data_IF_601576005865
#
_entry.id   IF_601576005865
#
_cell.length_a   1.000
_cell.length_b   1.000
_cell.length_c   1.000
_cell.angle_alpha   90.00
_cell.angle_beta   90.00
_cell.angle_gamma   90.00
#
_symmetry.space_group_name_H-M   'P 1'
#
loop_
_entity.id
_entity.type
_entity.pdbx_description
1 polymer ?
#
# COMPACT_ATOMS: atom_id res chain seq x y z
N UNK A 1 -5.12 -25.71 -2.00
CA UNK A 1 -4.33 -23.86 -2.64
C UNK A 1 -4.77 -22.94 -3.54
N UNK A 2 -4.56 -21.90 -4.17
CA UNK A 2 -4.54 -20.97 -5.37
C UNK A 2 -3.21 -21.31 -6.24
N UNK A 3 -3.58 -21.04 -7.14
CA UNK A 3 -1.93 -21.10 -7.99
C UNK A 3 -1.63 -19.54 -7.52
N UNK A 4 -0.46 -19.13 -7.42
CA UNK A 4 0.04 -18.07 -6.55
C UNK A 4 0.96 -17.21 -7.90
N UNK A 5 0.57 -16.22 -8.14
CA UNK A 5 1.53 -15.46 -9.59
C UNK A 5 2.02 -14.35 -8.65
N UNK A 6 3.23 -14.33 -8.13
CA UNK A 6 4.31 -13.11 -7.87
C UNK A 6 4.83 -12.32 -8.67
N UNK A 7 4.35 -10.76 -8.34
CA UNK A 7 4.82 -9.87 -9.57
C UNK A 7 5.44 -9.26 -8.28
N UNK A 8 7.00 -8.11 -9.02
CA UNK A 8 7.50 -7.46 -8.11
C UNK A 8 6.75 -6.15 -7.70
N UNK A 9 6.46 -6.01 -6.60
CA UNK A 9 5.93 -5.01 -5.60
C UNK A 9 6.70 -3.77 -5.82
N UNK A 10 6.23 -2.60 -6.34
CA UNK A 10 6.69 -0.96 -6.04
C UNK A 10 6.50 -0.43 -4.71
N UNK A 11 5.66 -1.24 -3.70
CA UNK A 11 5.43 -1.06 -2.66
C UNK A 11 6.70 -1.73 -1.58
N UNK A 12 6.95 -2.61 -2.13
CA UNK A 12 8.46 -2.93 -1.44
C UNK A 12 9.89 -2.47 -1.44
N UNK A 13 9.58 -2.00 -2.97
CA UNK A 13 10.61 -1.54 -3.30
C UNK A 13 10.92 -0.17 -2.94
N UNK A 14 10.24 0.80 -2.84
CA UNK A 14 9.91 1.80 -2.06
C UNK A 14 10.23 2.04 -0.56
N UNK A 15 9.32 0.62 -0.38
CA UNK A 15 9.81 0.33 1.42
C UNK A 15 11.41 0.22 1.78
N UNK A 16 12.26 -0.68 0.90
CA UNK A 16 13.42 -0.70 0.91
C UNK A 16 14.13 0.75 0.56
N UNK A 17 14.13 0.91 -0.28
CA UNK A 17 14.76 2.69 -0.36
C UNK A 17 14.61 3.37 0.82
N UNK A 18 13.42 3.77 1.10
CA UNK A 18 13.26 4.48 2.95
C UNK A 18 13.96 3.98 3.54
N UNK A 19 13.86 2.59 3.97
CA UNK A 19 14.54 2.06 4.72
C UNK A 19 16.37 2.50 4.79
N UNK A 20 16.79 2.16 3.56
CA UNK A 20 18.32 2.40 3.33
C UNK A 20 18.82 4.55 3.64
N UNK A 21 17.34 5.32 3.30
CA UNK A 21 17.47 6.34 3.80
C UNK A 21 17.69 6.33 5.18
N UNK A 22 16.51 5.88 5.99
CA UNK A 22 16.86 5.72 7.65
C UNK A 22 18.19 5.42 8.19
N UNK A 23 18.72 4.57 7.84
CA UNK A 23 19.87 4.01 8.01
C UNK A 23 21.37 5.14 7.83
N UNK A 24 21.06 5.64 6.25
CA UNK A 24 21.66 6.42 5.83
C UNK A 24 22.04 7.82 6.68
N UNK A 25 20.68 8.17 6.99
CA UNK A 25 20.30 9.39 7.95
C UNK A 25 21.06 10.00 9.31
N UNK A 26 20.53 8.29 9.62
CA UNK A 26 21.64 8.29 11.43
C UNK A 26 22.85 8.10 11.42
N UNK A 27 23.38 7.07 10.37
CA UNK A 27 24.68 6.59 10.26
C UNK A 27 25.45 8.31 10.61
N UNK A 28 25.28 8.80 9.30
CA UNK A 28 25.43 10.89 8.96
C UNK A 28 25.41 11.38 9.94
N UNK A 29 24.26 11.51 11.50
CA UNK A 29 24.21 12.38 12.23
C UNK A 29 24.92 11.59 13.23
N UNK A 30 25.26 10.19 13.60
CA UNK A 30 26.30 9.77 14.69
C UNK A 30 27.48 10.30 14.23
N UNK A 31 28.15 10.20 12.98
CA UNK A 31 29.90 10.59 12.51
C UNK A 31 29.49 12.14 12.59
N UNK A 32 28.89 13.04 12.58
CA UNK A 32 28.96 14.38 12.61
C UNK A 32 28.68 14.73 14.21
N UNK A 33 28.19 14.23 15.18
CA UNK A 33 28.20 14.03 16.27
C UNK A 33 29.67 13.69 17.11
N UNK A 34 30.23 12.57 16.42
CA UNK A 34 31.45 12.70 16.82
C UNK A 34 32.73 12.77 16.35
N UNK A 35 32.50 13.66 15.27
CA UNK A 35 33.33 14.28 14.63
C UNK A 35 33.36 15.91 15.64
N UNK A 36 32.15 16.57 15.38
CA UNK A 36 31.68 17.80 16.49
C UNK A 36 32.62 17.75 18.01
N UNK A 37 31.85 16.82 18.38
CA UNK A 37 32.49 16.44 19.35
C UNK A 37 33.64 16.68 19.83
N UNK A 38 34.91 15.19 18.90
CA UNK A 38 35.75 15.06 18.89
C UNK A 38 36.77 16.31 19.03
N UNK A 39 36.43 17.24 17.96
CA UNK A 39 37.06 18.55 17.53
C UNK A 39 36.96 19.78 19.08
N UNK A 40 35.63 19.66 19.32
CA UNK A 40 35.51 20.62 20.61
C UNK A 40 36.19 20.11 21.65
N UNK A 41 36.57 18.66 21.98
CA UNK A 41 37.41 18.18 22.85
C UNK A 41 39.21 18.47 22.68
N UNK A 42 38.99 18.70 20.94
CA UNK A 42 40.63 18.80 21.53
C UNK A 42 41.36 20.51 21.33
N UNK A 43 39.90 21.23 21.07
CA UNK A 43 39.95 22.84 21.13
C UNK A 43 40.18 23.01 23.18
N UNK A 44 39.39 22.29 23.42
CA UNK A 44 39.02 22.61 25.26
C UNK A 44 40.94 21.97 26.00
N UNK A 45 41.30 20.91 25.24
CA UNK A 45 42.70 20.66 25.77
C UNK A 45 43.98 21.51 25.25
N UNK A 46 43.26 22.46 24.63
CA UNK A 46 44.50 23.12 24.10
C UNK A 46 45.23 22.91 23.06
N UNK A 47 45.27 21.12 22.24
CA UNK A 47 45.38 20.61 21.29
C UNK A 47 45.68 20.73 20.36
N UNK A 48 44.37 21.87 19.72
CA UNK A 48 43.92 22.31 18.67
C UNK A 48 43.73 23.71 18.34
N UNK A 49 44.48 24.65 17.26
CA UNK A 49 44.21 25.83 16.88
C UNK A 49 42.91 26.18 16.38
N UNK A 50 41.74 25.24 15.71
CA UNK A 50 40.74 25.26 15.58
C UNK A 50 39.75 26.31 15.65
N UNK A 51 38.90 27.05 15.18
CA UNK A 51 37.89 28.33 15.46
C UNK A 51 36.91 27.31 15.89
N UNK A 52 36.38 27.84 16.71
CA UNK A 52 35.13 27.42 17.40
C UNK A 52 33.79 26.96 16.38
N UNK A 53 33.67 27.74 15.49
CA UNK A 53 32.58 27.54 14.46
C UNK A 53 32.78 26.62 13.43
N UNK A 54 34.21 25.54 13.26
CA UNK A 54 34.16 24.04 12.92
C UNK A 54 33.19 23.00 13.61
N UNK A 55 33.57 23.04 14.90
CA UNK A 55 32.69 21.79 15.86
C UNK A 55 31.08 22.23 15.68
N UNK A 56 30.99 23.55 16.01
CA UNK A 56 29.40 23.82 15.49
C UNK A 56 28.96 23.76 14.44
N UNK A 57 29.23 23.72 13.10
CA UNK A 57 29.05 23.56 11.70
C UNK A 57 28.85 22.05 12.08
N UNK A 58 29.47 20.81 12.42
CA UNK A 58 29.40 19.73 12.30
C UNK A 58 27.78 19.31 13.33
N UNK A 59 28.24 19.65 14.49
CA UNK A 59 26.43 19.90 15.13
C UNK A 59 25.17 20.31 14.97
N UNK A 60 25.13 21.12 13.84
CA UNK A 60 24.03 21.18 12.95
C UNK A 60 23.82 20.52 11.96
N UNK A 61 25.03 20.52 11.47
CA UNK A 61 24.89 18.76 10.08
C UNK A 61 24.20 18.00 11.06
N UNK A 62 24.79 17.37 12.51
CA UNK A 62 23.95 16.28 13.04
C UNK A 62 22.80 16.65 13.23
N UNK A 63 22.32 17.75 13.89
CA UNK A 63 20.91 18.11 13.90
C UNK A 63 19.88 18.01 12.58
N UNK A 64 20.45 18.24 11.30
CA UNK A 64 19.92 18.32 10.14
C UNK A 64 19.57 16.81 9.96
N UNK A 65 21.02 15.82 9.92
CA UNK A 65 20.52 14.78 9.97
C UNK A 65 19.97 13.86 10.86
N UNK A 66 19.60 14.43 12.06
CA UNK A 66 18.41 13.79 13.20
C UNK A 66 17.14 14.27 12.43
N UNK A 67 16.47 15.21 12.05
CA UNK A 67 15.26 15.95 11.10
C UNK A 67 15.14 14.83 10.04
N UNK A 68 16.28 14.61 9.19
CA UNK A 68 15.98 13.78 7.95
C UNK A 68 15.62 12.46 8.38
N UNK A 69 15.79 11.88 9.58
CA UNK A 69 15.95 10.50 10.12
C UNK A 69 14.46 10.60 10.68
N UNK A 70 14.09 11.23 11.19
CA UNK A 70 12.71 11.91 11.35
C UNK A 70 11.60 11.36 10.20
N UNK A 71 11.77 12.02 9.52
CA UNK A 71 10.68 12.16 7.90
C UNK A 71 11.19 11.25 7.08
N UNK A 72 12.45 10.30 6.91
CA UNK A 72 12.28 9.13 6.20
C UNK A 72 11.53 8.27 7.11
N UNK A 73 12.21 8.32 8.31
CA UNK A 73 11.30 6.88 9.39
C UNK A 73 10.03 6.77 9.40
N UNK A 74 9.42 8.61 9.40
CA UNK A 74 7.53 8.13 9.35
C UNK A 74 7.03 7.56 8.09
N UNK A 75 8.06 7.69 6.56
CA UNK A 75 7.77 7.70 5.55
C UNK A 75 7.94 5.83 5.27
N UNK A 76 8.80 5.93 6.25
CA UNK A 76 9.30 4.16 6.23
C UNK A 76 8.20 3.37 7.05
N UNK A 77 7.84 3.72 7.81
CA UNK A 77 6.45 3.29 8.74
C UNK A 77 5.02 2.90 8.36
N UNK A 78 4.91 3.98 7.44
CA UNK A 78 3.60 4.03 6.68
C UNK A 78 3.85 3.06 5.20
N UNK A 79 4.85 2.82 4.57
CA UNK A 79 5.48 2.38 3.84
C UNK A 79 5.22 0.44 4.37
N UNK A 80 5.91 0.19 5.32
CA UNK A 80 5.86 -0.68 5.96
C UNK A 80 4.29 -1.85 6.51
N UNK A 81 3.69 -0.13 6.74
CA UNK A 81 2.16 -0.91 7.28
C UNK A 81 1.43 -1.39 6.30
N UNK A 82 1.61 -0.37 4.48
CA UNK A 82 1.42 -0.99 3.36
C UNK A 82 1.41 -2.47 3.12
N UNK A 83 2.95 -2.32 2.86
CA UNK A 83 3.59 -3.85 2.96
C UNK A 83 2.47 -5.06 4.02
N UNK A 84 2.41 -4.85 4.97
CA UNK A 84 1.94 -5.49 6.09
C UNK A 84 0.72 -6.01 5.76
N UNK A 85 -0.23 -4.82 5.53
CA UNK A 85 -1.16 -4.76 4.93
C UNK A 85 -1.23 -6.10 3.28
N UNK A 86 -0.82 -6.08 2.13
CA UNK A 86 -0.68 -6.93 1.61
C UNK A 86 -0.19 -8.40 2.12
N UNK A 87 0.77 -8.23 2.56
CA UNK A 87 1.20 -9.83 2.95
C UNK A 87 0.10 -10.39 4.05
N UNK A 88 -0.80 -10.03 4.36
CA UNK A 88 -2.05 -10.38 5.32
C UNK A 88 -3.11 -10.55 4.21
N UNK A 89 -3.59 -9.69 3.12
CA UNK A 89 -4.12 -9.94 2.54
C UNK A 89 -3.86 -11.64 1.54
N UNK A 90 -2.72 -11.52 0.92
CA UNK A 90 -2.31 -12.09 0.06
C UNK A 90 -2.07 -13.77 1.22
N UNK A 91 -1.91 -13.86 2.62
CA UNK A 91 -2.43 -14.77 3.37
C UNK A 91 -3.79 -15.47 3.41
N UNK A 92 -4.89 -14.64 3.68
CA UNK A 92 -6.13 -14.98 3.24
C UNK A 92 -6.64 -15.46 1.57
N UNK A 93 -6.16 -14.81 0.85
CA UNK A 93 -6.46 -15.16 -0.70
C UNK A 93 -5.74 -16.59 -1.00
N UNK A 94 -4.67 -17.05 -0.14
CA UNK A 94 -4.66 -17.99 -0.28
C UNK A 94 -5.45 -19.56 0.23
N UNK A 95 -6.12 -19.04 0.71
CA UNK A 95 -7.45 -19.82 1.71
C UNK A 95 -8.29 -20.22 0.41
N UNK A 96 -8.46 -19.27 -0.49
CA UNK A 96 -9.35 -19.98 -1.78
C UNK A 96 -9.01 -20.87 -2.45
N UNK A 97 -9.85 -21.86 -3.13
CA UNK A 97 -9.72 -23.13 -3.79
C UNK A 97 -8.93 -23.26 -4.61
N UNK A 98 -8.16 -24.39 -5.16
CA UNK A 98 -7.05 -24.48 -6.12
C UNK A 98 -7.57 -24.00 -7.15
N UNK A 99 -9.09 -24.20 -8.21
CA UNK A 99 -9.19 -23.28 -9.34
C UNK A 99 -9.32 -21.88 -9.17
N UNK A 100 -8.87 -21.00 -8.44
CA UNK A 100 -8.61 -20.02 -8.53
C UNK A 100 -7.11 -19.16 -8.78
N UNK A 101 -7.07 -18.70 -9.06
CA UNK A 101 -5.83 -18.12 -9.56
C UNK A 101 -5.33 -16.47 -8.98
N UNK A 102 -4.55 -16.07 -8.39
CA UNK A 102 -4.17 -15.37 -7.25
C UNK A 102 -2.47 -14.40 -7.75
N UNK A 103 -3.06 -13.16 -8.34
CA UNK A 103 -1.88 -12.57 -9.08
C UNK A 103 -1.37 -11.22 -8.07
N UNK A 104 -0.60 -11.16 -7.76
CA UNK A 104 0.04 -10.05 -6.57
C UNK A 104 0.85 -9.23 -7.29
N UNK A 105 0.65 -7.88 -7.04
CA UNK A 105 1.36 -6.46 -7.78
C UNK A 105 1.14 -6.47 -9.36
N UNK A 106 -0.32 -7.07 -10.33
CA UNK A 106 -0.01 -7.30 -11.39
C UNK A 106 0.11 -5.41 -11.99
N UNK A 107 -0.09 -5.25 -12.80
CA UNK A 107 0.20 -4.21 -13.49
C UNK A 107 -0.44 -3.35 -14.89
N UNK A 108 -1.02 -3.13 -15.67
CA UNK A 108 -2.02 -2.92 -16.44
C UNK A 108 -1.22 -1.71 -17.03
N UNK A 109 -0.82 -2.22 -18.50
CA UNK A 109 -0.75 -0.84 -19.30
C UNK A 109 -2.21 -0.84 -20.33
N UNK A 110 -2.64 0.67 -20.26
CA UNK A 110 -3.85 0.13 -21.22
C UNK A 110 -4.09 1.75 -21.60
N UNK A 111 -3.67 2.00 -22.77
CA UNK A 111 -3.89 3.58 -23.85
C UNK A 111 -2.78 4.12 -23.33
N UNK A 112 -1.17 3.99 -22.76
CA UNK A 112 -0.15 4.40 -22.33
C UNK A 112 -0.31 4.75 -20.96
N UNK A 113 -1.29 4.78 -20.63
CA UNK A 113 -1.47 4.39 -18.48
C UNK A 113 -0.59 3.38 -17.74
N UNK A 114 -0.18 3.46 -17.16
CA UNK A 114 0.34 2.03 -16.39
C UNK A 114 -0.34 2.44 -15.18
N UNK A 115 -0.84 1.48 -14.25
CA UNK A 115 -1.52 0.77 -13.18
C UNK A 115 -1.62 -0.32 -11.98
N UNK A 116 -0.96 -0.10 -11.50
CA UNK A 116 -0.39 -0.95 -10.40
C UNK A 116 -1.71 -1.32 -9.68
N UNK A 117 -2.25 -2.81 -9.25
CA UNK A 117 -3.18 -3.28 -8.60
C UNK A 117 -2.62 -4.19 -7.15
N UNK A 118 -3.19 -4.13 -6.16
CA UNK A 118 -2.56 -4.90 -5.28
C UNK A 118 -2.74 -6.08 -5.45
N UNK A 119 -3.96 -7.13 -5.95
CA UNK A 119 -4.25 -8.22 -6.26
C UNK A 119 -5.44 -8.40 -7.22
N UNK A 120 -5.22 -9.14 -8.17
CA UNK A 120 -6.24 -9.87 -9.33
C UNK A 120 -6.54 -11.54 -8.77
N UNK A 121 -7.83 -11.16 -8.43
CA UNK A 121 -7.99 -13.41 -8.47
C UNK A 121 -8.94 -13.59 -9.57
N UNK A 122 -8.70 -14.23 -10.27
CA UNK A 122 -9.11 -14.99 -11.90
C UNK A 122 -9.55 -16.07 -11.30
N UNK A 123 -10.88 -16.63 -11.64
CA UNK A 123 -11.34 -17.60 -12.00
C UNK A 123 -12.87 -17.56 -13.06
N UNK A 124 -13.35 -18.83 -13.18
CA UNK A 124 -14.25 -19.17 -14.27
C UNK A 124 -15.65 -18.23 -13.78
N UNK A 125 -15.88 -17.82 -12.76
CA UNK A 125 -16.54 -16.71 -12.42
C UNK A 125 -16.29 -15.15 -12.53
N UNK A 126 -15.51 -15.10 -12.54
CA UNK A 126 -14.65 -13.63 -13.16
C UNK A 126 -13.34 -13.18 -12.62
N UNK A 127 -13.23 -11.83 -12.76
CA UNK A 127 -12.09 -11.16 -12.30
C UNK A 127 -12.31 -10.37 -11.15
N UNK A 128 -11.52 -10.43 -10.13
CA UNK A 128 -11.88 -9.58 -8.65
C UNK A 128 -10.75 -8.98 -8.57
N UNK A 129 -10.52 -7.41 -8.60
CA UNK A 129 -9.56 -6.35 -8.20
C UNK A 129 -9.82 -6.34 -6.71
N UNK A 130 -8.80 -6.92 -5.84
CA UNK A 130 -8.96 -6.19 -4.52
C UNK A 130 -7.88 -5.36 -3.85
N UNK A 131 -8.04 -4.23 -3.63
CA UNK A 131 -7.05 -3.17 -3.03
C UNK A 131 -7.64 -3.42 -1.48
N UNK A 132 -6.02 -2.95 -1.58
CA UNK A 132 -5.70 -3.67 0.07
C UNK A 132 -5.68 -2.45 0.98
N UNK A 133 -6.08 -1.99 2.18
CA UNK A 133 -6.28 -1.13 3.06
C UNK A 133 -5.44 -1.27 4.95
N UNK A 134 -4.59 -1.04 4.83
CA UNK A 134 -4.49 -1.28 6.36
C UNK A 134 -4.65 -0.03 7.44
N UNK A 135 -5.78 0.48 7.41
CA UNK A 135 -6.49 1.25 8.16
C UNK A 135 -6.67 1.01 9.23
N UNK A 136 -6.71 1.54 10.87
CA UNK A 136 -7.02 1.30 12.28
C UNK A 136 -7.72 2.26 12.51
N UNK A 137 -9.01 1.95 13.73
CA UNK A 137 -9.36 3.31 13.94
C UNK A 137 -10.90 3.18 13.45
N UNK A 138 -11.51 4.52 13.26
CA UNK A 138 -12.86 4.64 12.60
C UNK A 138 -12.54 5.29 11.38
N UNK A 139 -13.26 4.54 10.08
CA UNK A 139 -12.96 5.48 8.70
C UNK A 139 -14.22 5.72 8.13
N UNK A 140 -14.60 6.75 7.87
CA UNK A 140 -15.58 8.11 7.76
C UNK A 140 -15.70 8.35 6.24
N UNK A 141 -16.78 8.00 5.84
CA UNK A 141 -17.04 9.15 4.17
C UNK A 141 -17.95 8.67 3.37
N UNK A 142 -18.01 9.41 2.76
CA UNK A 142 -19.22 8.95 1.52
C UNK A 142 -18.13 8.52 0.06
N UNK A 143 -18.99 7.62 -0.63
CA UNK A 143 -18.30 7.21 -2.21
C UNK A 143 -18.22 8.38 -2.94
N UNK A 144 -19.22 9.19 -3.60
CA UNK A 144 -19.58 10.32 -3.81
C UNK A 144 -17.92 11.38 -3.33
N UNK A 145 -17.50 11.56 -2.28
CA UNK A 145 -16.26 11.93 -2.32
C UNK A 145 -15.07 12.27 -2.31
N UNK A 146 -14.48 13.10 -2.71
CA UNK A 146 -12.66 12.75 -3.01
C UNK A 146 -11.83 12.54 -1.71
N UNK A 147 -12.91 12.57 -0.67
CA UNK A 147 -11.92 12.38 0.63
C UNK A 147 -12.58 12.13 1.66
N UNK A 148 -12.23 10.73 2.54
CA UNK A 148 -12.46 10.05 4.00
C UNK A 148 -11.81 10.70 4.70
N UNK A 149 -12.37 10.64 6.01
CA UNK A 149 -11.43 10.97 6.99
C UNK A 149 -10.90 9.44 8.14
N UNK A 150 -10.22 9.12 8.97
CA UNK A 150 -9.60 8.22 9.39
C UNK A 150 -9.24 8.78 11.15
N UNK A 151 -10.00 8.19 11.86
CA UNK A 151 -9.72 8.55 12.93
C UNK A 151 -9.51 7.42 14.00
N UNK A 152 -8.13 8.16 14.70
CA UNK A 152 -7.39 7.55 15.45
C UNK A 152 -7.68 8.17 17.17
N UNK A 153 -7.72 6.79 18.05
CA UNK A 153 -7.23 7.23 19.29
C UNK A 153 -5.98 6.50 19.98
N UNK A 154 -5.15 7.69 20.39
CA UNK A 154 -3.80 7.48 20.96
C UNK A 154 -4.10 7.40 22.44
N UNK A 155 -2.86 7.08 22.95
CA UNK A 155 -2.66 7.57 24.30
C UNK A 155 -3.13 8.56 25.00
N UNK A 156 -3.58 8.59 26.49
CA UNK A 156 -4.51 9.01 26.72
C UNK A 156 -5.94 10.08 26.13
N UNK A 157 -6.41 9.10 25.40
CA UNK A 157 -7.77 9.57 24.80
C UNK A 157 -7.83 11.05 23.76
N UNK A 158 -6.31 11.02 23.20
CA UNK A 158 -5.88 11.97 22.42
C UNK A 158 -6.62 11.56 20.93
N UNK A 159 -7.53 12.10 20.25
CA UNK A 159 -7.90 11.93 19.54
C UNK A 159 -7.37 12.54 17.72
N UNK A 160 -6.80 12.10 16.51
CA UNK A 160 -6.23 12.09 15.16
C UNK A 160 -6.96 11.79 14.67
N UNK A 161 -6.83 12.75 14.13
CA UNK A 161 -7.75 12.77 12.40
C UNK A 161 -7.00 13.03 11.50
N UNK A 162 -7.31 12.03 10.33
CA UNK A 162 -6.52 12.44 9.18
C UNK A 162 -7.42 12.23 7.81
N UNK A 163 -7.23 13.38 7.05
CA UNK A 163 -7.83 13.29 5.83
C UNK A 163 -7.09 11.84 4.96
N UNK A 164 -7.92 10.91 4.53
CA UNK A 164 -7.10 9.93 2.99
C UNK A 164 -8.07 10.11 1.92
N UNK A 165 -7.03 9.55 0.70
CA UNK A 165 -8.21 10.09 -0.79
C UNK A 165 -9.07 8.96 -0.41
N UNK A 166 -10.36 8.68 -1.16
CA UNK A 166 -11.45 8.08 -1.35
C UNK A 166 -11.15 6.57 -1.81
N UNK A 167 -10.44 5.54 -0.98
CA UNK A 167 -10.21 4.24 -1.59
C UNK A 167 -11.48 3.32 -2.01
N UNK A 168 -12.47 4.12 -2.33
CA UNK A 168 -13.50 3.34 -3.14
C UNK A 168 -13.71 3.98 -4.35
N UNK A 169 -13.08 4.92 -4.68
CA UNK A 169 -13.06 5.74 -6.15
C UNK A 169 -11.69 5.66 -6.45
N UNK A 170 -10.80 4.83 -5.85
CA UNK A 170 -9.39 3.92 -6.51
C UNK A 170 -10.06 2.84 -6.97
N UNK A 171 -10.41 1.77 -6.00
CA UNK A 171 -11.06 0.62 -6.66
C UNK A 171 -11.70 0.82 -7.81
N UNK A 172 -12.65 1.83 -8.07
CA UNK A 172 -13.59 1.64 -8.82
C UNK A 172 -12.43 2.68 -10.33
N UNK A 173 -12.11 3.24 -10.55
CA UNK A 173 -11.10 3.85 -11.45
C UNK A 173 -10.36 2.38 -11.99
N UNK A 174 -9.71 1.52 -10.88
CA UNK A 174 -9.13 0.14 -11.40
C UNK A 174 -9.88 -0.79 -12.28
N UNK A 175 -11.28 -0.94 -11.66
CA UNK A 175 -11.49 -1.59 -11.88
C UNK A 175 -12.31 -0.91 -13.40
N UNK A 176 -12.70 0.05 -13.63
CA UNK A 176 -13.20 0.68 -15.34
C UNK A 176 -12.25 0.36 -15.97
N UNK A 177 -10.78 0.57 -15.51
CA UNK A 177 -9.55 0.52 -16.00
C UNK A 177 -9.38 -1.03 -17.11
N UNK A 178 -9.53 -1.69 -16.23
CA UNK A 178 -9.83 -3.14 -16.68
C UNK A 178 -10.63 -3.62 -17.47
N UNK A 179 -12.20 -3.47 -17.00
CA UNK A 179 -12.91 -3.41 -17.83
C UNK A 179 -12.63 -3.19 -19.54
N UNK A 180 -12.33 -1.70 -19.44
CA UNK A 180 -11.94 -1.30 -21.04
C UNK A 180 -10.31 -2.33 -21.57
N UNK A 181 -9.45 -2.34 -20.81
CA UNK A 181 -8.89 -3.49 -21.26
C UNK A 181 -9.42 -4.36 -22.20
N UNK A 182 -10.33 -5.33 -21.16
CA UNK A 182 -10.88 -6.51 -21.63
C UNK A 182 -11.73 -6.51 -23.08
N UNK A 183 -12.50 -5.23 -23.18
CA UNK A 183 -13.37 -4.86 -24.27
C UNK A 183 -12.22 -4.69 -25.27
N UNK A 184 -11.09 -4.13 -25.29
CA UNK A 184 -10.12 -4.01 -26.46
C UNK A 184 -9.72 -5.56 -26.68
N UNK A 185 -9.42 -6.13 -25.77
CA UNK A 185 -8.79 -7.78 -26.26
C UNK A 185 -10.02 -8.50 -26.52
N UNK A 186 -11.07 -8.19 -26.40
CA UNK A 186 -12.34 -8.77 -26.45
C UNK A 186 -12.47 -10.13 -25.75
N UNK A 187 -12.09 -9.98 -24.45
CA UNK A 187 -12.44 -10.71 -23.01
C UNK A 187 -13.76 -10.54 -22.62
N UNK A 188 -14.62 -11.55 -22.33
CA UNK A 188 -15.65 -11.76 -22.07
C UNK A 188 -15.68 -11.80 -20.54
N UNK A 189 -15.25 -11.34 -19.77
CA UNK A 189 -15.39 -11.36 -18.03
C UNK A 189 -15.61 -10.57 -16.93
N UNK A 190 -16.82 -10.44 -16.50
CA UNK A 190 -17.12 -10.12 -15.84
C UNK A 190 -16.22 -9.35 -14.57
N UNK A 191 -15.84 -8.00 -14.50
CA UNK A 191 -14.97 -7.72 -12.95
C UNK A 191 -15.33 -7.12 -12.19
N UNK A 192 -15.29 -7.73 -11.31
CA UNK A 192 -15.62 -6.96 -9.36
C UNK A 192 -14.76 -6.57 -8.96
N UNK A 193 -14.71 -5.13 -7.78
CA UNK A 193 -13.80 -4.66 -7.00
C UNK A 193 -14.44 -4.89 -6.15
N UNK A 194 -12.98 -5.24 -4.67
CA UNK A 194 -13.29 -5.25 -3.16
C UNK A 194 -12.29 -4.36 -3.21
N UNK A 195 -12.52 -3.38 -2.20
CA UNK A 195 -12.14 -2.86 -1.18
C UNK A 195 -12.08 -3.47 0.42
N UNK A 196 -10.71 -3.75 0.40
CA UNK A 196 -10.50 -4.86 2.14
C UNK A 196 -9.54 -4.08 2.71
N UNK A 197 -10.21 -3.79 3.99
CA UNK A 197 -9.81 -2.98 4.96
C UNK A 197 -9.04 -4.51 5.74
N UNK A 198 -7.99 -4.79 6.45
CA UNK A 198 -7.09 -5.78 6.56
C UNK A 198 -6.87 -5.58 8.24
N UNK A 199 -7.56 -4.66 9.07
CA UNK A 199 -7.30 -4.71 10.28
C UNK A 199 -8.96 -4.80 10.87
N UNK A 200 -9.48 -6.17 11.18
CA UNK A 200 -11.09 -6.32 11.56
C UNK A 200 -11.80 -5.30 12.03
N UNK A 201 -10.99 -4.95 13.21
CA UNK A 201 -11.26 -3.90 14.29
C UNK A 201 -11.49 -2.72 13.52
N UNK A 202 -10.89 -2.24 12.14
CA UNK A 202 -11.65 -0.65 12.00
C UNK A 202 -13.44 -0.72 11.56
N UNK A 203 -13.48 0.76 12.52
CA UNK A 203 -14.75 0.63 12.59
C UNK A 203 -15.34 1.39 10.99
N UNK A 204 -16.36 1.00 10.11
CA UNK A 204 -16.32 1.65 9.02
C UNK A 204 -17.67 2.21 8.81
N UNK A 205 -17.50 3.38 9.45
CA UNK A 205 -19.02 4.16 8.67
C UNK A 205 -18.89 5.00 7.26
N UNK A 206 -18.71 4.63 6.76
CA UNK A 206 -19.00 4.86 4.96
C UNK A 206 -20.75 4.89 4.28
N UNK A 207 -20.92 5.91 3.75
CA UNK A 207 -22.60 5.76 3.14
C UNK A 207 -21.84 5.53 1.28
N UNK A 208 -22.51 4.88 0.80
CA UNK A 208 -22.58 4.43 -0.45
C UNK A 208 -23.42 5.03 -1.35
N UNK A 209 -23.37 6.70 -1.53
CA UNK A 209 -24.29 7.38 -2.23
C UNK A 209 -24.08 7.72 -3.78
N UNK A 210 -22.58 6.77 -4.03
CA UNK A 210 -22.79 7.13 -5.34
C UNK A 210 -22.69 5.94 -6.29
N UNK A 211 -23.12 4.61 -5.58
CA UNK A 211 -23.48 3.32 -6.22
C UNK A 211 -21.97 3.20 -7.64
N UNK A 212 -20.71 2.77 -6.29
CA UNK A 212 -19.82 2.86 -7.47
C UNK A 212 -19.51 1.15 -7.64
N UNK A 213 -20.56 0.39 -7.62
CA UNK A 213 -20.33 -1.12 -7.41
C UNK A 213 -18.91 -1.82 -6.60
N UNK A 214 -18.21 -1.22 -5.79
CA UNK A 214 -17.50 -1.81 -5.09
C UNK A 214 -17.62 -2.04 -3.60
N UNK A 215 -17.62 -3.84 -3.72
CA UNK A 215 -17.68 -4.19 -2.29
C UNK A 215 -16.82 -3.54 -1.60
N UNK A 216 -17.07 -3.21 -0.22
CA UNK A 216 -16.28 -2.93 1.10
C UNK A 216 -16.36 -3.66 2.29
N UNK A 217 -15.06 -4.07 2.46
CA UNK A 217 -15.24 -5.41 3.50
C UNK A 217 -14.22 -5.12 4.36
N UNK A 218 -14.51 -5.40 5.58
CA UNK A 218 -13.36 -5.30 6.84
C UNK A 218 -13.03 -6.85 7.56
N UNK A 219 -13.47 -7.87 7.09
CA UNK A 219 -13.03 -9.27 7.56
C UNK A 219 -12.98 -10.40 6.42
N UNK A 220 -12.18 -11.57 6.94
CA UNK A 220 -11.81 -12.49 5.95
C UNK A 220 -12.76 -13.37 5.47
N UNK A 221 -13.64 -13.44 6.36
CA UNK A 221 -14.69 -14.51 5.73
C UNK A 221 -15.56 -14.22 4.71
N UNK A 222 -15.98 -12.52 5.00
CA UNK A 222 -16.76 -11.85 3.73
C UNK A 222 -16.00 -11.93 2.93
N UNK A 223 -14.65 -11.41 2.82
CA UNK A 223 -13.85 -11.57 1.56
C UNK A 223 -13.55 -12.86 0.51
N UNK A 224 -13.64 -13.91 1.25
CA UNK A 224 -13.67 -14.82 0.96
C UNK A 224 -14.56 -15.79 0.30
N UNK A 225 -16.22 -15.58 0.99
CA UNK A 225 -17.30 -15.27 0.41
C UNK A 225 -17.86 -14.90 -0.67
N UNK A 226 -17.19 -13.43 -0.98
CA UNK A 226 -17.47 -12.46 -1.54
C UNK A 226 -17.04 -13.13 -3.07
N UNK A 227 -15.61 -13.58 -2.89
CA UNK A 227 -14.71 -14.01 -4.21
C UNK A 227 -15.36 -15.52 -4.58
N UNK A 228 -15.89 -16.47 -3.61
CA UNK A 228 -15.96 -18.23 -4.01
C UNK A 228 -17.90 -17.72 -4.64
N UNK A 229 -18.77 -16.65 -3.78
CA UNK A 229 -19.69 -17.04 -4.06
C UNK A 229 -20.41 -16.48 -5.27
N UNK A 230 -19.49 -15.42 -5.72
CA UNK A 230 -20.00 -14.54 -6.40
C UNK A 230 -19.97 -15.23 -7.98
N UNK A 231 -21.34 -15.34 -8.84
CA UNK A 231 -21.59 -15.90 -9.86
C UNK A 231 -21.78 -14.72 -11.07
N UNK A 232 -20.49 -14.81 -11.59
CA UNK A 232 -20.48 -13.79 -13.00
C UNK A 232 -21.71 -14.39 -14.44
N UNK A 233 -22.62 -13.22 -15.01
CA UNK A 233 -22.78 -13.80 -16.10
C UNK A 233 -22.78 -14.59 -17.30
N UNK A 234 -21.50 -14.75 -17.19
CA UNK A 234 -21.25 -16.08 -17.88
C UNK A 234 -20.03 -16.34 -18.01
N UNK A 235 -19.67 -18.02 -17.85
CA UNK A 235 -18.61 -18.52 -17.22
C UNK A 235 -17.16 -18.36 -17.84
N UNK A 236 -16.00 -17.35 -17.42
CA UNK A 236 -15.18 -17.44 -18.23
C UNK A 236 -14.17 -18.81 -18.93
N UNK A 237 -13.78 -18.90 -19.63
CA UNK A 237 -13.83 -20.12 -20.67
C UNK A 237 -12.11 -20.42 -20.08
N UNK A 238 -11.27 -21.69 -19.95
CA UNK A 238 -9.96 -21.86 -19.99
C UNK A 238 -9.01 -21.18 -21.02
N UNK A 239 -9.25 -20.60 -21.83
CA UNK A 239 -8.16 -20.47 -22.79
C UNK A 239 -8.55 -18.76 -22.54
N UNK A 240 -9.74 -18.27 -22.44
CA UNK A 240 -9.92 -16.57 -22.04
C UNK A 240 -9.38 -16.25 -20.57
N UNK A 241 -9.25 -17.37 -19.31
CA UNK A 241 -8.29 -17.69 -18.04
C UNK A 241 -6.99 -17.37 -18.64
N UNK A 242 -6.16 -18.19 -19.47
CA UNK A 242 -5.00 -18.54 -19.66
C UNK A 242 -4.80 -16.30 -20.42
N UNK A 243 -5.58 -16.23 -21.28
CA UNK A 243 -4.96 -15.05 -22.18
C UNK A 243 -5.19 -13.36 -20.87
N UNK A 244 -5.92 -13.95 -20.05
CA UNK A 244 -6.33 -12.91 -18.57
C UNK A 244 -4.79 -13.14 -17.96
N UNK A 245 -4.69 -13.87 -17.87
CA UNK A 245 -3.51 -14.08 -16.97
C UNK A 245 -2.00 -14.27 -17.90
N UNK A 246 -1.45 -13.97 -18.83
CA UNK A 246 -0.86 -13.11 -19.49
C UNK A 246 -0.69 -11.86 -19.47
N UNK A 247 -1.80 -10.98 -19.65
CA UNK A 247 -1.89 -9.78 -19.86
C UNK A 247 -0.74 -9.31 -18.51
N UNK A 248 -1.16 -9.72 -17.02
CA UNK A 248 -0.64 -8.98 -16.07
C UNK A 248 0.67 -10.29 -16.04
N UNK A 249 1.49 -10.45 -16.48
CA UNK A 249 2.56 -11.12 -16.54
C UNK A 249 3.74 -10.27 -17.18
N UNK A 250 3.25 -9.57 -18.07
CA UNK A 250 4.29 -8.29 -18.67
C UNK A 250 4.75 -7.35 -17.64
#
# INVERSE_FOLDING_TARGET
MPKVVKIKSQLKQEKNKSFLRVIFSLLLSILFVGLGFGMLVTILLKKSTLHISVPVIFIVLAFVGVVLFLVFKKKYDILQSGVRGEETTLKILRKLPKEFTVLTNPVILNRGVTMELDFVVVSKNGVFIVESKNYRGIVCGRTSKTYWKQIKHGKNNKVYEKEVSNPAKQSFRQKRRLEELFRDLKITANVYSVLYFVDSRTELKIQDDANLNVAIINNEESLLEFIQNTKGREKVSSEELAKIIRQFKR
#
